data_IF_900490270174
#
_entry.id   IF_900490270174
#
_cell.length_a   1.000
_cell.length_b   1.000
_cell.length_c   1.000
_cell.angle_alpha   90.00
_cell.angle_beta   90.00
_cell.angle_gamma   90.00
#
_symmetry.space_group_name_H-M   'P 1'
#
loop_
_entity.id
_entity.type
_entity.pdbx_description
1 polymer ?
#
# COMPACT_ATOMS: atom_id res chain seq x y z
N UNK A 1 0.16 -5.79 -9.36
CA UNK A 1 -1.69 -5.40 -9.73
C UNK A 1 -2.68 -5.80 -8.87
N UNK A 2 -3.12 -5.02 -8.20
CA UNK A 2 -3.88 -4.40 -7.03
C UNK A 2 -5.28 -5.43 -7.07
N UNK A 3 -5.63 -6.65 -6.09
CA UNK A 3 -6.75 -7.29 -6.39
C UNK A 3 -7.53 -7.15 -5.38
N UNK A 4 -7.26 -6.50 -4.33
CA UNK A 4 -8.36 -6.43 -3.26
C UNK A 4 -7.28 -5.44 -1.79
N UNK A 5 -7.78 -5.88 -0.72
CA UNK A 5 -7.13 -4.82 0.22
C UNK A 5 -5.88 -5.84 0.21
N UNK A 6 -4.62 -5.51 0.79
CA UNK A 6 -3.09 -5.66 1.23
C UNK A 6 -3.26 -5.07 2.37
N UNK A 7 -2.21 -5.89 3.32
CA UNK A 7 -2.10 -5.33 4.81
C UNK A 7 -0.20 -5.84 4.85
N UNK A 8 0.41 -5.10 6.03
CA UNK A 8 1.85 -5.45 6.07
C UNK A 8 2.00 -6.73 6.59
N UNK A 9 1.01 -7.27 6.96
CA UNK A 9 1.05 -8.86 7.93
C UNK A 9 -0.40 -9.55 7.79
N UNK A 10 -0.20 -10.87 7.58
CA UNK A 10 -1.18 -11.92 7.44
C UNK A 10 -2.24 -11.01 8.98
N UNK A 11 -1.76 -11.15 10.49
CA UNK A 11 -1.95 -11.00 11.25
C UNK A 11 -2.89 -9.32 11.18
N UNK A 12 -2.16 -8.41 10.77
CA UNK A 12 -3.07 -6.86 10.39
C UNK A 12 -4.47 -7.55 9.37
N UNK A 13 -3.93 -8.48 8.27
CA UNK A 13 -5.12 -9.26 7.68
C UNK A 13 -6.27 -9.63 8.64
N UNK A 14 -6.39 -10.41 9.57
CA UNK A 14 -6.95 -10.78 10.68
C UNK A 14 -7.82 -9.80 11.33
N UNK A 15 -7.19 -8.83 11.45
CA UNK A 15 -7.74 -7.66 12.54
C UNK A 15 -8.91 -7.08 11.50
N UNK A 16 -8.28 -6.43 10.30
CA UNK A 16 -9.11 -5.81 9.35
C UNK A 16 -10.11 -6.22 8.90
N UNK A 17 -9.95 -7.83 9.11
CA UNK A 17 -11.20 -8.87 9.02
C UNK A 17 -12.33 -8.98 9.85
N UNK A 18 -12.42 -8.72 11.17
CA UNK A 18 -13.14 -8.41 11.97
C UNK A 18 -13.81 -6.94 12.60
N UNK A 19 -13.07 -5.95 12.22
CA UNK A 19 -13.18 -4.98 11.79
C UNK A 19 -12.27 -4.01 11.65
N UNK A 20 -12.45 -3.32 9.56
CA UNK A 20 -12.14 -2.67 9.37
C UNK A 20 -11.94 -0.95 9.54
N UNK A 21 -12.59 -0.77 9.77
CA UNK A 21 -12.74 0.85 10.80
C UNK A 21 -12.30 1.03 11.54
N UNK A 22 -12.67 -0.11 12.76
CA UNK A 22 -11.37 0.01 14.16
C UNK A 22 -10.41 0.01 13.87
N UNK A 23 -9.66 -1.31 12.70
CA UNK A 23 -8.05 -1.15 12.22
C UNK A 23 -7.92 0.12 11.38
N UNK A 24 -8.02 0.69 10.64
CA UNK A 24 -7.92 2.09 9.83
C UNK A 24 -7.81 3.28 11.25
N UNK A 25 -8.84 2.98 12.22
CA UNK A 25 -9.18 4.38 13.23
C UNK A 25 -7.79 4.07 13.88
N UNK A 26 -6.96 3.25 14.33
CA UNK A 26 -6.25 2.88 14.94
C UNK A 26 -4.59 3.10 14.35
N UNK A 27 -4.86 3.91 13.37
CA UNK A 27 -3.96 4.34 12.36
C UNK A 27 -2.94 3.66 11.50
N UNK A 28 -3.51 1.93 11.61
CA UNK A 28 -3.46 1.61 10.28
C UNK A 28 -3.47 1.73 8.90
N UNK A 29 -2.71 1.15 7.89
CA UNK A 29 -2.75 1.42 6.88
C UNK A 29 -3.00 0.38 5.93
N UNK A 30 -3.63 0.24 5.06
CA UNK A 30 -4.32 -1.13 3.88
C UNK A 30 -3.57 -0.37 2.19
N UNK A 31 -3.17 -1.26 1.48
CA UNK A 31 -2.97 -1.06 0.39
C UNK A 31 -4.41 -1.50 -0.48
N UNK A 32 -4.67 -0.40 -1.64
CA UNK A 32 -6.15 -0.81 -2.08
C UNK A 32 -5.95 -0.41 -3.81
N UNK A 33 -7.02 -0.52 -4.48
CA UNK A 33 -7.26 -0.35 -5.86
C UNK A 33 -7.03 1.31 -5.91
N UNK A 34 -7.03 1.91 -5.08
CA UNK A 34 -6.89 3.37 -4.87
C UNK A 34 -6.18 3.94 -4.59
N UNK A 35 -4.76 3.28 -4.09
CA UNK A 35 -4.04 3.59 -3.55
C UNK A 35 -3.52 2.97 -2.37
N UNK A 36 -3.04 3.51 -1.28
CA UNK A 36 -2.78 3.69 0.30
C UNK A 36 -3.39 4.33 0.90
N UNK A 37 -4.50 3.66 2.13
CA UNK A 37 -5.35 4.04 2.60
C UNK A 37 -5.12 3.99 4.29
N UNK A 38 -5.39 5.10 4.91
CA UNK A 38 -5.41 4.85 6.29
C UNK A 38 -6.18 6.40 7.32
N UNK A 39 -6.19 6.60 8.09
CA UNK A 39 -6.84 7.69 9.33
C UNK A 39 -6.93 9.15 9.08
N UNK A 40 -5.81 9.40 8.97
CA UNK A 40 -4.85 10.89 8.52
C UNK A 40 -3.89 10.77 7.57
N UNK A 41 -3.93 9.37 6.85
CA UNK A 41 -3.01 9.00 6.00
C UNK A 41 -3.24 8.17 4.25
N UNK A 42 -3.51 9.22 3.67
CA UNK A 42 -3.83 8.50 2.21
C UNK A 42 -2.76 8.48 1.14
N UNK A 43 -2.27 8.13 0.20
CA UNK A 43 -2.13 7.99 -0.79
C UNK A 43 -2.64 7.36 -2.29
N UNK A 44 -3.36 8.69 -3.29
CA UNK A 44 -3.84 8.27 -4.19
C UNK A 44 -2.60 7.67 -5.23
N UNK A 45 -3.52 6.66 -6.13
CA UNK A 45 -2.46 6.55 -7.61
C UNK A 45 -3.29 7.65 -8.31
N UNK A 46 -2.14 8.27 -8.68
CA UNK A 46 -2.38 9.51 -9.69
C UNK A 46 -1.92 9.18 -11.21
N UNK A 47 -0.99 8.14 -11.86
CA UNK A 47 -0.65 7.69 -12.47
C UNK A 47 0.15 5.86 -12.20
N UNK A 48 -0.35 4.73 -13.13
CA UNK A 48 -0.02 3.44 -12.71
C UNK A 48 0.47 2.97 -13.88
N UNK A 49 1.63 2.33 -14.03
CA UNK A 49 1.89 1.77 -15.60
C UNK A 49 3.17 0.23 -15.31
N UNK A 50 1.93 -0.66 -15.76
CA UNK A 50 2.71 -2.06 -15.97
C UNK A 50 3.71 -1.90 -16.85
N UNK A 51 5.27 -2.82 -16.01
CA UNK A 51 6.26 -2.46 -17.18
C UNK A 51 5.72 -4.08 -18.29
N UNK A 52 6.71 -3.52 -19.47
CA UNK A 52 6.13 -4.52 -20.56
C UNK A 52 7.08 -5.80 -20.67
N UNK A 53 8.55 -5.32 -19.65
CA UNK A 53 9.62 -6.41 -19.90
C UNK A 53 9.86 -7.07 -18.17
N UNK A 54 8.93 -6.58 -17.25
CA UNK A 54 9.28 -7.05 -16.11
C UNK A 54 7.60 -7.72 -15.55
N UNK A 55 7.22 -8.39 -14.64
CA UNK A 55 6.25 -8.32 -14.16
C UNK A 55 5.56 -7.63 -13.12
N UNK A 56 6.42 -6.42 -12.90
CA UNK A 56 5.65 -5.44 -11.85
C UNK A 56 5.13 -4.22 -12.76
N UNK A 57 5.24 -3.01 -11.54
CA UNK A 57 4.57 -1.56 -12.06
C UNK A 57 5.60 -0.52 -11.37
N UNK A 58 5.45 0.18 -11.91
CA UNK A 58 5.48 1.48 -11.25
C UNK A 58 4.40 2.62 -11.01
N UNK A 59 3.74 3.18 -10.04
CA UNK A 59 2.89 4.50 -9.74
C UNK A 59 3.67 5.66 -9.39
N UNK A 60 3.04 6.73 -9.96
CA UNK A 60 3.37 8.12 -9.40
C UNK A 60 2.03 8.38 -8.39
N UNK A 61 2.10 8.21 -7.03
CA UNK A 61 0.91 8.74 -5.98
C UNK A 61 1.21 10.19 -5.82
N UNK A 62 0.00 10.76 -5.34
CA UNK A 62 -0.44 11.88 -4.59
C UNK A 62 -0.98 11.66 -2.98
N UNK A 63 0.68 11.63 -2.52
CA UNK A 63 -0.15 11.46 -0.60
C UNK A 63 -0.15 12.71 -0.37
N UNK A 64 -1.20 12.70 1.25
CA UNK A 64 -1.80 13.52 1.72
C UNK A 64 -1.64 13.18 3.25
N UNK A 65 -1.40 14.21 3.97
CA UNK A 65 -1.45 14.49 5.60
C UNK A 65 -2.17 15.68 6.01
N UNK A 66 -2.41 15.89 7.25
CA UNK A 66 -3.15 17.16 7.45
C UNK A 66 -2.79 17.90 7.15
N UNK A 67 -2.36 18.92 5.92
CA UNK A 67 -2.33 19.87 5.85
C UNK A 67 -1.11 20.27 5.27
N UNK A 68 -0.65 18.96 4.25
CA UNK A 68 0.43 18.71 3.70
C UNK A 68 0.14 17.95 2.58
N UNK A 69 0.75 17.79 1.47
CA UNK A 69 0.44 17.01 0.29
C UNK A 69 1.91 16.78 -0.57
N UNK A 70 2.32 16.01 -1.10
CA UNK A 70 3.60 15.54 -1.94
C UNK A 70 3.11 14.49 -2.99
N UNK A 71 4.22 14.38 -3.68
CA UNK A 71 4.13 13.18 -4.77
C UNK A 71 5.00 12.13 -4.20
N UNK A 72 5.02 11.17 -4.63
CA UNK A 72 5.87 9.81 -4.04
C UNK A 72 5.59 8.88 -5.48
N UNK A 73 6.96 7.93 -5.95
CA UNK A 73 6.86 7.04 -6.83
C UNK A 73 7.11 6.08 -6.42
N UNK A 74 6.26 4.85 -6.43
CA UNK A 74 6.54 3.36 -5.66
C UNK A 74 6.69 2.12 -7.26
N UNK A 75 7.35 1.69 -6.89
CA UNK A 75 7.56 0.44 -7.86
C UNK A 75 6.94 -1.03 -6.87
N UNK A 76 5.96 -1.88 -7.66
CA UNK A 76 4.87 -2.77 -7.26
C UNK A 76 5.36 -4.00 -7.87
N UNK A 77 6.16 -4.99 -7.23
CA UNK A 77 6.69 -6.31 -7.71
C UNK A 77 6.05 -7.24 -7.09
N UNK A 78 4.97 -8.14 -7.92
CA UNK A 78 4.71 -9.61 -7.11
C UNK A 78 5.84 -10.43 -6.52
N UNK A 79 5.53 -11.07 -5.35
CA UNK A 79 6.57 -12.05 -4.72
C UNK A 79 6.25 -13.22 -4.97
N UNK A 80 4.80 -14.07 -4.29
CA UNK A 80 4.29 -15.17 -3.89
C UNK A 80 2.91 -15.01 -4.47
N UNK A 81 2.48 -15.90 -4.26
CA UNK A 81 1.01 -15.92 -3.96
C UNK A 81 0.46 -14.85 -3.14
N UNK A 82 -0.55 -14.00 -3.25
CA UNK A 82 -0.97 -13.29 -2.23
C UNK A 82 -0.25 -11.89 -1.94
N UNK A 83 0.89 -11.73 -2.43
CA UNK A 83 2.52 -10.76 -1.76
C UNK A 83 2.49 -10.04 -3.00
N UNK A 84 2.46 -8.71 -2.60
CA UNK A 84 3.33 -7.52 -3.27
C UNK A 84 4.65 -7.33 -2.63
N UNK A 85 5.24 -6.86 -2.93
CA UNK A 85 6.48 -6.33 -2.27
C UNK A 85 6.32 -4.42 -2.86
N UNK A 86 6.37 -3.76 -2.59
CA UNK A 86 6.35 -2.64 -2.93
C UNK A 86 7.82 -1.45 -2.16
N UNK A 87 8.17 -0.63 -2.81
CA UNK A 87 9.34 -0.22 -2.74
C UNK A 87 9.59 1.46 -3.50
N UNK A 88 10.19 2.24 -2.68
CA UNK A 88 10.09 3.88 -3.05
C UNK A 88 11.98 3.88 -2.80
N UNK A 89 12.50 4.60 -3.94
CA UNK A 89 13.48 5.34 -4.23
C UNK A 89 13.98 6.20 -3.09
N UNK A 90 13.11 6.52 -1.86
CA UNK A 90 13.74 7.10 -0.87
C UNK A 90 13.32 6.66 0.15
N UNK A 91 13.07 5.10 0.12
CA UNK A 91 13.30 4.26 1.20
C UNK A 91 14.55 3.35 1.00
N UNK A 92 15.16 3.14 -0.44
CA UNK A 92 16.39 2.41 -0.57
C UNK A 92 17.38 3.40 -0.28
N UNK A 93 17.70 4.61 0.03
CA UNK A 93 18.29 5.31 0.67
C UNK A 93 18.39 5.27 2.08
N UNK A 94 18.78 4.74 3.29
CA UNK A 94 19.42 4.84 4.44
C UNK A 94 18.23 5.70 5.55
N UNK A 95 17.35 5.55 5.20
CA UNK A 95 16.00 6.24 6.31
C UNK A 95 15.78 5.55 7.40
N UNK A 96 15.35 5.30 8.82
CA UNK A 96 15.37 4.52 9.91
C UNK A 96 13.39 4.84 9.82
N UNK A 97 13.02 5.69 8.26
CA UNK A 97 11.78 6.04 8.77
C UNK A 97 10.95 4.40 7.61
N UNK A 98 10.48 3.66 7.82
CA UNK A 98 9.49 2.45 6.97
C UNK A 98 8.56 3.13 6.80
N UNK A 99 8.34 3.54 5.62
CA UNK A 99 7.73 4.46 4.62
C UNK A 99 6.66 3.82 4.15
N UNK A 100 5.83 3.99 3.32
CA UNK A 100 4.60 2.67 2.68
C UNK A 100 5.60 1.26 1.82
N UNK A 101 7.47 1.40 1.72
CA UNK A 101 7.63 -0.05 1.51
C UNK A 101 7.75 -1.31 2.39
N UNK A 102 7.76 -2.27 1.80
CA UNK A 102 7.43 -3.13 2.40
C UNK A 102 7.04 -4.18 1.79
N UNK A 103 6.24 -5.49 2.04
CA UNK A 103 6.30 -6.69 1.99
C UNK A 103 4.27 -6.62 2.20
N UNK A 104 3.38 -6.83 1.11
CA UNK A 104 2.24 -6.48 1.47
C UNK A 104 1.97 -7.86 1.32
N UNK A 105 0.67 -8.42 1.98
CA UNK A 105 -0.34 -9.50 1.99
C UNK A 105 -2.01 -9.46 1.34
N UNK A 106 -2.42 -10.25 0.89
CA UNK A 106 -3.89 -10.32 0.07
C UNK A 106 -4.77 -10.55 1.87
N UNK A 107 -5.92 -9.73 1.51
CA UNK A 107 -6.39 -9.71 2.47
C UNK A 107 -7.62 -10.60 2.18
N UNK A 108 -8.06 -11.60 2.17
CA UNK A 108 -8.95 -12.29 2.04
C UNK A 108 -10.47 -12.51 2.53
N UNK A 109 -11.23 -11.74 1.81
CA UNK A 109 -12.52 -11.55 2.34
C UNK A 109 -12.87 -9.97 3.42
N UNK A 110 -11.77 -9.60 2.97
CA UNK A 110 -11.69 -7.80 3.80
C UNK A 110 -13.01 -7.41 2.02
N UNK A 111 -13.72 -6.24 2.54
CA UNK A 111 -13.92 -5.90 1.28
C UNK A 111 -13.47 -4.54 1.03
N UNK A 112 -13.43 -4.06 0.27
CA UNK A 112 -12.87 -2.88 -0.21
C UNK A 112 -13.89 -1.89 0.32
N UNK A 113 -13.09 -0.73 0.64
CA UNK A 113 -13.69 0.28 1.39
C UNK A 113 -14.64 1.59 0.18
#
# INVERSE_FOLDING_TARGET
MIKGVYARSPEQCAEAKKDFDGFIGNGETVLTARGIEGIEYNCEFVDWKKATRSIGAVATMLCEEPGYAYPEVYAFMPRAEGEIEVSSPLTSAASDNPGNAGVYYLCEGVKMP
#
